data_IF_683727303354
#
_entry.id   IF_683727303354
#
_cell.length_a   1.000
_cell.length_b   1.000
_cell.length_c   1.000
_cell.angle_alpha   90.00
_cell.angle_beta   90.00
_cell.angle_gamma   90.00
#
_symmetry.space_group_name_H-M   'P 1'
#
loop_
_entity.id
_entity.type
_entity.pdbx_description
1 polymer ?
#
# COMPACT_ATOMS: atom_id res chain seq x y z
N UNK A 1 0.91 -14.58 -5.60
CA UNK A 1 1.75 -13.65 -5.13
C UNK A 1 3.35 -14.72 -4.57
N UNK A 2 3.98 -14.60 -5.38
CA UNK A 2 5.92 -15.34 -4.83
C UNK A 2 6.36 -14.77 -3.67
N UNK A 3 6.98 -15.48 -2.71
CA UNK A 3 8.12 -15.12 -2.12
C UNK A 3 9.42 -14.35 -2.52
N UNK A 4 9.43 -13.27 -2.82
CA UNK A 4 10.39 -12.51 -3.29
C UNK A 4 11.44 -13.28 -2.98
N UNK A 5 12.99 -13.09 -3.71
CA UNK A 5 14.42 -13.30 -3.67
C UNK A 5 15.27 -12.28 -4.29
N UNK A 6 15.91 -11.25 -3.46
CA UNK A 6 16.78 -9.99 -3.90
C UNK A 6 17.98 -10.82 -4.73
N UNK A 7 18.07 -10.21 -5.24
CA UNK A 7 19.36 -10.39 -6.17
C UNK A 7 20.81 -10.57 -5.02
N UNK A 8 21.54 -10.21 -5.44
CA UNK A 8 23.30 -10.37 -5.06
C UNK A 8 23.67 -8.91 -4.85
N UNK A 9 24.69 -8.39 -4.16
CA UNK A 9 24.99 -6.99 -3.91
C UNK A 9 25.68 -6.79 -5.01
N UNK A 10 26.55 -7.73 -6.07
CA UNK A 10 27.24 -6.78 -7.17
C UNK A 10 26.31 -6.57 -8.56
N UNK A 11 24.85 -7.42 -8.11
CA UNK A 11 23.74 -7.03 -9.17
C UNK A 11 22.49 -5.89 -8.90
N UNK A 12 22.77 -5.02 -7.75
CA UNK A 12 21.84 -3.67 -7.23
C UNK A 12 22.01 -2.96 -8.09
N UNK A 13 20.82 -2.43 -8.87
CA UNK A 13 20.90 -1.37 -9.65
C UNK A 13 20.85 0.19 -8.57
N UNK A 14 21.26 1.15 -9.14
CA UNK A 14 21.38 2.29 -8.46
C UNK A 14 20.34 2.82 -8.92
N UNK A 15 19.89 3.45 -7.79
CA UNK A 15 18.68 4.07 -8.61
C UNK A 15 18.24 5.29 -6.81
N UNK A 16 17.65 6.52 -7.57
CA UNK A 16 17.40 7.61 -6.28
C UNK A 16 16.64 7.14 -5.56
N UNK A 17 16.86 7.68 -4.07
CA UNK A 17 16.15 7.74 -2.96
C UNK A 17 15.16 9.08 -3.12
N UNK A 18 14.07 9.26 -2.30
CA UNK A 18 13.09 10.40 -2.20
C UNK A 18 13.34 11.49 -1.89
N UNK A 19 14.75 11.75 -1.07
CA UNK A 19 15.87 12.40 -0.85
C UNK A 19 16.89 13.30 -2.04
N UNK A 20 16.70 12.85 -3.09
CA UNK A 20 17.50 13.25 -4.15
C UNK A 20 18.95 12.14 -4.30
N UNK A 21 19.09 11.40 -2.86
CA UNK A 21 20.70 10.47 -3.09
C UNK A 21 20.28 9.14 -3.69
N UNK A 22 21.46 8.19 -3.93
CA UNK A 22 21.49 7.73 -4.68
C UNK A 22 21.68 6.48 -3.97
N UNK A 23 20.97 5.08 -3.82
CA UNK A 23 21.48 3.86 -3.37
C UNK A 23 21.57 2.48 -4.27
N UNK A 24 22.16 1.60 -3.83
CA UNK A 24 22.16 0.14 -4.12
C UNK A 24 20.84 -0.47 -4.07
N UNK A 25 20.07 -0.27 -5.13
CA UNK A 25 18.36 -1.40 -4.74
C UNK A 25 18.83 -2.76 -4.99
N UNK A 26 18.21 -3.60 -4.54
CA UNK A 26 17.97 -4.97 -4.63
C UNK A 26 16.68 -4.90 -5.63
N UNK A 27 16.88 -6.11 -6.36
CA UNK A 27 15.49 -6.48 -7.07
C UNK A 27 15.04 -8.07 -6.92
N UNK A 28 14.48 -8.11 -7.30
CA UNK A 28 13.59 -9.41 -7.07
C UNK A 28 13.80 -10.07 -8.11
N UNK A 29 14.82 -11.61 -8.27
CA UNK A 29 15.42 -12.50 -9.54
C UNK A 29 14.42 -13.09 -10.33
N UNK A 30 13.27 -12.92 -9.54
CA UNK A 30 11.87 -14.12 -9.97
C UNK A 30 10.70 -12.91 -10.86
N UNK A 31 11.19 -11.73 -10.65
CA UNK A 31 9.88 -10.55 -11.34
C UNK A 31 10.50 -9.84 -11.39
N UNK A 32 11.50 -8.92 -11.14
CA UNK A 32 12.37 -8.01 -11.72
C UNK A 32 11.66 -7.04 -10.58
N UNK A 33 11.04 -6.73 -9.51
CA UNK A 33 10.41 -5.86 -8.86
C UNK A 33 11.65 -5.29 -8.03
N UNK A 34 11.70 -3.86 -7.78
CA UNK A 34 12.54 -2.87 -6.77
C UNK A 34 12.29 -2.90 -5.25
N UNK A 35 13.18 -3.48 -4.69
CA UNK A 35 12.82 -3.59 -3.13
C UNK A 35 12.45 -2.32 -2.70
N UNK A 36 11.96 -1.94 -1.45
CA UNK A 36 11.50 -0.37 -0.93
C UNK A 36 12.58 -0.40 0.10
N UNK A 37 13.63 0.43 0.08
CA UNK A 37 14.92 0.88 0.97
C UNK A 37 14.16 1.89 1.94
N UNK A 38 13.42 2.15 1.69
CA UNK A 38 12.97 3.32 3.29
C UNK A 38 12.38 2.56 4.19
N UNK A 39 12.25 3.62 5.67
CA UNK A 39 11.66 3.06 6.37
C UNK A 39 9.49 2.91 6.63
N UNK A 40 9.56 3.72 5.27
CA UNK A 40 7.30 4.13 4.93
C UNK A 40 7.71 3.06 4.18
N UNK A 41 7.15 1.41 5.35
CA UNK A 41 7.25 0.03 4.89
C UNK A 41 5.20 0.23 5.16
N UNK A 42 5.05 -0.87 3.33
CA UNK A 42 3.31 -0.96 3.38
C UNK A 42 3.01 -1.53 4.73
N UNK A 43 1.72 -2.25 4.99
CA UNK A 43 1.20 -3.01 5.84
C UNK A 43 0.48 -3.80 5.24
N UNK A 44 0.01 -5.04 5.84
CA UNK A 44 -0.39 -6.13 5.04
C UNK A 44 -1.88 -5.46 4.86
N UNK A 45 -3.15 -6.30 3.62
CA UNK A 45 -4.19 -6.33 3.71
C UNK A 45 -5.19 -5.86 4.92
N UNK A 46 -5.27 -6.84 6.32
CA UNK A 46 -5.72 -7.21 6.94
C UNK A 46 -6.03 -5.30 7.90
N UNK A 47 -4.66 -5.12 8.28
CA UNK A 47 -4.51 -3.69 8.48
C UNK A 47 -5.30 -2.52 8.18
N UNK A 48 -5.69 -2.63 6.54
CA UNK A 48 -6.29 -1.49 5.49
C UNK A 48 -8.09 -2.30 5.75
N UNK A 49 -8.14 -3.33 5.94
CA UNK A 49 -9.94 -4.01 6.30
C UNK A 49 -9.70 -3.42 7.25
N UNK A 50 -9.13 -3.39 8.17
CA UNK A 50 -9.63 -2.87 9.90
C UNK A 50 -9.70 -1.81 9.77
N UNK A 51 -9.05 -1.30 9.38
CA UNK A 51 -9.36 0.44 9.44
C UNK A 51 -10.28 0.64 8.61
N UNK A 52 -10.95 0.40 7.02
CA UNK A 52 -12.51 0.49 6.59
C UNK A 52 -13.31 0.13 7.36
N UNK A 53 -12.93 -1.03 8.27
CA UNK A 53 -14.42 -0.97 9.26
C UNK A 53 -14.89 -0.53 10.56
N UNK A 54 -13.63 0.29 11.12
CA UNK A 54 -13.81 1.13 11.71
C UNK A 54 -14.36 2.50 10.86
N UNK A 55 -13.91 3.02 10.05
CA UNK A 55 -14.37 4.28 9.41
C UNK A 55 -15.45 3.55 8.96
N UNK A 56 -16.21 2.36 8.49
CA UNK A 56 -17.49 2.31 8.01
C UNK A 56 -18.15 2.23 8.99
N UNK A 57 -17.85 1.79 10.31
CA UNK A 57 -18.65 1.76 11.42
C UNK A 57 -19.25 3.03 12.24
N UNK A 58 -18.26 3.95 12.09
CA UNK A 58 -18.26 5.51 12.28
C UNK A 58 -19.06 6.36 11.71
N UNK A 59 -19.41 5.81 10.74
CA UNK A 59 -20.04 6.75 9.63
C UNK A 59 -21.56 5.71 8.86
N UNK A 60 -21.48 5.20 9.61
CA UNK A 60 -22.97 4.41 9.61
C UNK A 60 -22.95 3.95 8.06
N UNK A 61 -21.61 3.58 7.58
CA UNK A 61 -21.92 3.04 5.75
C UNK A 61 -22.47 1.58 5.63
N UNK A 62 -23.02 1.73 4.06
CA UNK A 62 -23.92 0.61 4.12
C UNK A 62 -23.03 -0.72 3.95
N UNK A 63 -23.61 -2.08 4.23
CA UNK A 63 -22.91 -3.28 3.84
C UNK A 63 -22.44 -3.15 2.42
N UNK A 64 -23.20 -2.81 1.12
CA UNK A 64 -23.02 -2.59 0.21
C UNK A 64 -21.78 -2.16 0.09
N UNK A 65 -21.82 -0.47 -0.26
CA UNK A 65 -20.52 0.18 -0.12
C UNK A 65 -19.41 -0.37 0.60
N UNK A 66 -19.26 -0.77 1.86
CA UNK A 66 -18.08 -1.74 2.40
C UNK A 66 -17.60 -3.12 1.63
N UNK A 67 -18.79 -4.00 1.15
CA UNK A 67 -18.47 -4.55 -0.32
C UNK A 67 -17.66 -4.67 -1.33
N UNK A 68 -18.36 -3.56 -2.01
CA UNK A 68 -17.49 -2.88 -2.91
C UNK A 68 -16.58 -1.92 -2.94
N UNK A 69 -15.92 -1.38 -1.63
CA UNK A 69 -14.67 -0.84 -1.27
C UNK A 69 -13.44 -1.85 -0.74
N UNK A 70 -14.16 -2.93 -0.34
CA UNK A 70 -12.65 -4.32 -0.08
C UNK A 70 -12.89 -4.42 -1.18
N UNK A 71 -13.56 -4.78 -2.50
CA UNK A 71 -13.65 -5.91 -3.37
C UNK A 71 -12.43 -4.93 -4.44
N UNK A 72 -12.42 -3.43 -4.49
CA UNK A 72 -11.62 -2.94 -5.19
C UNK A 72 -9.98 -2.52 -4.59
N UNK A 73 -10.17 -2.83 -3.40
CA UNK A 73 -9.03 -2.94 -2.52
C UNK A 73 -8.01 -4.00 -2.84
N UNK A 74 -8.65 -5.08 -2.69
CA UNK A 74 -7.96 -6.13 -2.93
C UNK A 74 -7.86 -6.82 -4.56
N UNK A 75 -8.63 -6.31 -5.81
CA UNK A 75 -8.37 -6.10 -7.00
C UNK A 75 -6.89 -5.36 -6.88
N UNK A 76 -6.41 -4.52 -5.90
CA UNK A 76 -5.12 -3.59 -6.42
C UNK A 76 -4.05 -4.75 -6.64
N UNK A 77 -3.25 -4.84 -7.75
CA UNK A 77 -2.05 -5.94 -7.38
C UNK A 77 -1.05 -5.08 -6.89
N UNK A 78 -0.23 -6.25 -6.18
CA UNK A 78 0.90 -5.55 -4.99
C UNK A 78 0.63 -4.46 -4.37
N UNK A 79 -0.86 -4.73 -3.81
CA UNK A 79 -0.96 -3.74 -2.46
C UNK A 79 -0.58 -4.02 -1.30
N UNK A 80 -0.63 -5.20 -1.32
CA UNK A 80 -0.03 -6.00 0.29
C UNK A 80 1.64 -6.75 0.40
N UNK A 81 2.41 -6.22 -1.30
CA UNK A 81 3.63 -6.08 -1.34
C UNK A 81 4.90 -5.62 -0.86
N UNK A 82 5.08 -6.08 0.61
CA UNK A 82 5.77 -5.51 1.58
C UNK A 82 7.13 -5.57 0.96
N UNK A 83 7.66 -5.82 -0.04
CA UNK A 83 9.29 -5.87 -0.58
C UNK A 83 8.92 -4.15 -1.51
N UNK A 84 7.96 -4.01 -2.13
CA UNK A 84 8.22 -2.97 -3.43
C UNK A 84 6.91 -1.98 -2.76
N UNK A 85 5.98 -2.15 -2.15
CA UNK A 85 5.20 -1.49 -1.96
C UNK A 85 5.76 0.07 -0.63
N UNK A 86 5.13 1.21 -0.63
CA UNK A 86 5.35 2.20 0.20
C UNK A 86 4.08 2.13 1.16
N UNK A 87 4.56 2.87 2.48
CA UNK A 87 3.38 3.09 3.42
C UNK A 87 2.36 4.19 2.26
N UNK A 88 3.17 5.22 1.98
CA UNK A 88 2.17 6.39 1.66
C UNK A 88 1.45 6.17 0.49
N UNK A 89 2.26 5.30 -0.37
CA UNK A 89 1.35 4.49 -1.61
C UNK A 89 0.29 4.07 -1.41
N UNK A 90 0.27 2.72 -0.70
CA UNK A 90 -1.00 2.86 0.19
C UNK A 90 -2.32 3.39 0.94
N UNK A 91 -1.83 4.56 1.91
CA UNK A 91 -2.40 5.15 2.52
C UNK A 91 -3.03 6.24 0.88
N UNK A 92 -2.60 6.52 0.19
CA UNK A 92 -3.55 7.26 -1.32
C UNK A 92 -4.38 6.24 -1.85
N UNK A 93 -3.95 5.43 -2.40
CA UNK A 93 -4.81 4.21 -3.04
C UNK A 93 -6.20 4.11 -1.31
N UNK A 94 -5.91 3.77 -0.58
CA UNK A 94 -7.14 3.93 0.11
C UNK A 94 -8.16 5.26 0.21
N UNK A 95 -7.06 6.11 1.13
CA UNK A 95 -7.81 7.42 0.98
C UNK A 95 -8.59 7.79 -0.89
N UNK A 96 -8.56 6.91 -1.78
CA UNK A 96 -8.87 7.44 -2.53
C UNK A 96 -10.27 6.60 -2.68
N UNK A 97 -10.10 4.98 -2.06
CA UNK A 97 -11.06 4.39 -2.07
C UNK A 97 -12.28 4.35 -1.48
N UNK A 98 -11.74 5.12 -0.27
CA UNK A 98 -12.85 5.44 0.85
C UNK A 98 -13.53 6.66 0.23
N UNK A 99 -12.82 7.73 -0.27
CA UNK A 99 -13.52 8.95 -0.84
C UNK A 99 -14.92 8.28 -1.96
N UNK A 100 -14.28 7.62 -2.74
CA UNK A 100 -15.19 6.85 -4.37
C UNK A 100 -16.57 6.35 -3.94
N UNK A 101 -16.24 5.28 -2.52
CA UNK A 101 -17.26 4.60 -1.98
C UNK A 101 -17.93 5.09 -0.50
N UNK A 102 -17.51 5.54 -0.06
CA UNK A 102 -17.97 6.10 0.88
C UNK A 102 -18.33 7.33 1.27
N UNK A 103 -17.67 8.01 0.33
CA UNK A 103 -18.29 9.78 0.04
C UNK A 103 -17.05 10.55 1.26
N UNK A 104 -16.29 9.64 1.71
CA UNK A 104 -15.57 10.44 2.99
C UNK A 104 -13.72 11.16 2.30
N UNK A 105 -13.90 12.45 2.39
CA UNK A 105 -12.52 13.49 2.20
C UNK A 105 -11.11 12.68 2.90
N UNK A 106 -10.25 12.60 1.74
CA UNK A 106 -9.23 12.17 2.19
C UNK A 106 -8.49 12.65 3.48
N UNK A 107 -8.44 13.92 3.75
CA UNK A 107 -8.14 14.03 5.52
C UNK A 107 -8.86 13.69 6.36
N UNK A 108 -9.85 13.41 6.50
CA UNK A 108 -10.43 12.47 6.81
C UNK A 108 -9.91 10.90 7.36
N UNK A 109 -9.86 10.74 6.29
CA UNK A 109 -9.46 9.45 6.13
C UNK A 109 -8.04 9.27 6.80
N UNK A 110 -7.07 10.25 6.08
CA UNK A 110 -5.94 9.94 6.76
C UNK A 110 -5.58 10.11 8.52
N UNK A 111 -6.68 10.65 9.32
CA UNK A 111 -6.92 11.39 10.55
C UNK A 111 -7.00 9.88 10.97
N UNK A 112 -7.50 8.97 10.95
CA UNK A 112 -7.66 7.50 11.26
C UNK A 112 -6.63 6.21 11.27
N UNK A 113 -5.48 6.36 10.33
CA UNK A 113 -4.48 5.99 10.25
C UNK A 113 -3.28 6.37 10.95
N UNK A 114 -2.74 5.21 11.95
CA UNK A 114 -1.71 4.99 13.10
C UNK A 114 -0.69 4.58 12.04
#
# INVERSE_FOLDING_TARGET
MHQHKSCGKEQRAWLPLPNGSVAPHPWCVKCGVVKNLTDDRAKKLGYWMNMMAEIANSYKISKAQRRLAAMELQSHDGFDDAYSMTGEAQKRIFASIIKKYFGINESITYSFIR
#
